data_IF_612760467073
#
_entry.id   IF_612760467073
#
_cell.length_a   1.000
_cell.length_b   1.000
_cell.length_c   1.000
_cell.angle_alpha   90.00
_cell.angle_beta   90.00
_cell.angle_gamma   90.00
#
_symmetry.space_group_name_H-M   'P 1'
#
loop_
_entity.id
_entity.type
_entity.pdbx_description
1 polymer ?
#
# COMPACT_ATOMS: atom_id res chain seq x y z
N UNK A 1 25.05 -17.27 -1.96
CA UNK A 1 24.37 -16.09 -1.45
C UNK A 1 23.09 -15.81 -2.02
N UNK A 2 22.30 -15.87 -1.23
CA UNK A 2 20.85 -15.84 -1.40
C UNK A 2 20.43 -14.61 -2.20
N UNK A 3 19.45 -14.93 -3.51
CA UNK A 3 19.47 -14.01 -4.12
C UNK A 3 18.48 -12.35 -3.79
N UNK A 4 19.13 -11.78 -3.59
CA UNK A 4 18.15 -10.60 -3.56
C UNK A 4 16.88 -10.33 -4.48
N UNK A 5 15.87 -10.44 -3.54
CA UNK A 5 15.09 -10.30 -4.22
C UNK A 5 14.19 -9.20 -4.13
N UNK A 6 13.94 -8.62 -5.21
CA UNK A 6 13.15 -6.75 -4.74
C UNK A 6 11.80 -6.74 -5.34
N UNK A 7 10.93 -6.42 -4.68
CA UNK A 7 8.83 -6.45 -4.82
C UNK A 7 8.94 -5.36 -6.40
N UNK A 8 8.19 -5.70 -7.25
CA UNK A 8 7.99 -5.20 -8.09
C UNK A 8 7.02 -3.67 -8.42
N UNK A 9 6.30 -3.59 -7.50
CA UNK A 9 5.69 -2.63 -6.69
C UNK A 9 5.94 -2.41 -5.18
N UNK A 10 5.74 -1.39 -4.63
CA UNK A 10 5.80 -0.81 -3.30
C UNK A 10 4.79 -0.29 -2.95
N UNK A 11 3.67 -0.53 -1.92
CA UNK A 11 2.75 0.90 -1.17
C UNK A 11 3.19 1.39 0.17
N UNK A 12 4.11 2.86 -0.01
CA UNK A 12 4.56 3.03 1.30
C UNK A 12 3.25 3.94 1.89
N UNK A 13 2.71 3.37 3.22
CA UNK A 13 1.35 3.81 3.97
C UNK A 13 2.29 4.37 5.52
N UNK A 14 1.47 5.23 5.37
CA UNK A 14 1.96 6.22 6.71
C UNK A 14 0.95 5.90 7.72
N UNK A 15 1.38 5.93 8.53
CA UNK A 15 0.86 5.26 10.23
C UNK A 15 1.22 6.09 11.10
N UNK A 16 1.97 7.06 11.00
CA UNK A 16 2.29 8.09 11.71
C UNK A 16 0.65 8.59 12.86
N UNK A 17 1.47 9.27 14.07
CA UNK A 17 0.02 9.57 14.53
C UNK A 17 -1.34 9.83 14.20
N UNK A 18 -1.23 11.41 13.17
CA UNK A 18 -2.52 11.33 12.94
C UNK A 18 -3.09 10.64 11.87
N UNK A 19 -2.32 9.75 11.03
CA UNK A 19 -2.68 9.35 9.62
C UNK A 19 -3.27 7.52 10.51
N UNK A 20 -2.68 7.15 11.66
CA UNK A 20 -3.29 6.37 12.59
C UNK A 20 -4.76 6.24 13.23
N UNK A 21 -4.86 7.58 13.84
CA UNK A 21 -6.19 8.21 14.32
C UNK A 21 -7.10 8.18 13.38
N UNK A 22 -7.11 8.50 11.82
CA UNK A 22 -8.01 8.85 10.45
C UNK A 22 -8.11 6.94 10.41
N UNK A 23 -7.37 6.20 10.90
CA UNK A 23 -8.13 4.93 10.21
C UNK A 23 -6.76 4.28 9.35
N UNK A 24 -5.11 4.83 9.16
CA UNK A 24 -3.96 4.83 8.72
C UNK A 24 -4.29 3.25 8.97
N UNK A 25 -3.81 3.09 9.96
CA UNK A 25 -3.08 1.55 11.14
C UNK A 25 -4.01 0.52 10.48
N UNK A 26 -5.58 0.29 10.46
CA UNK A 26 -6.22 -0.20 10.09
C UNK A 26 -6.15 -0.58 8.43
N UNK A 27 -5.96 0.55 7.97
CA UNK A 27 -6.15 0.54 6.63
C UNK A 27 -4.81 -0.78 6.11
N UNK A 28 -3.61 0.01 6.56
CA UNK A 28 -2.37 -0.87 6.66
C UNK A 28 -2.67 -2.77 6.77
N UNK A 29 -3.04 -3.07 7.82
CA UNK A 29 -3.55 -4.16 8.41
C UNK A 29 -4.42 -5.16 7.77
N UNK A 30 -4.93 -4.03 7.21
CA UNK A 30 -6.38 -5.13 6.07
C UNK A 30 -5.66 -5.21 4.52
N UNK A 31 -4.99 -4.48 4.16
CA UNK A 31 -4.16 -4.19 3.34
C UNK A 31 -3.17 -5.44 3.13
N UNK A 32 -2.56 -5.65 4.32
CA UNK A 32 -1.17 -6.58 4.23
C UNK A 32 -2.04 -7.90 4.09
N UNK A 33 -3.61 -7.74 5.02
CA UNK A 33 -3.91 -9.38 5.10
C UNK A 33 -4.44 -9.71 4.09
N UNK A 34 -5.23 -8.45 2.88
CA UNK A 34 -5.43 -9.08 1.88
C UNK A 34 -4.19 -9.44 0.63
N UNK A 35 -3.35 -8.63 0.87
CA UNK A 35 -2.14 -8.93 -0.30
C UNK A 35 -1.28 -10.62 0.48
N UNK A 36 -1.50 -11.30 1.44
CA UNK A 36 -0.99 -12.35 1.50
C UNK A 36 -2.26 -13.47 0.98
N UNK A 37 -3.32 -13.11 1.17
CA UNK A 37 -4.19 -14.39 0.44
C UNK A 37 -4.04 -13.80 -1.02
N UNK A 38 -3.24 -12.68 -2.04
CA UNK A 38 -3.38 -12.31 -3.29
C UNK A 38 -2.34 -13.03 -4.06
N UNK A 39 -2.97 -13.41 -5.51
CA UNK A 39 -1.54 -13.92 -6.30
C UNK A 39 -0.63 -12.92 -6.52
N UNK A 40 -0.70 -11.50 -5.68
CA UNK A 40 0.66 -10.57 -5.90
C UNK A 40 1.54 -10.90 -4.84
N UNK A 41 1.35 -11.53 -3.79
CA UNK A 41 2.08 -12.24 -2.78
C UNK A 41 3.87 -12.16 -3.64
N UNK A 42 4.76 -11.40 -2.93
CA UNK A 42 5.69 -11.35 -3.80
C UNK A 42 6.29 -10.50 -5.04
N UNK A 43 5.26 -10.10 -5.61
CA UNK A 43 5.60 -8.84 -6.55
C UNK A 43 4.82 -7.52 -5.75
N UNK A 44 4.43 -7.18 -5.10
CA UNK A 44 3.53 -6.19 -4.42
C UNK A 44 4.24 -6.33 -3.06
N UNK A 45 4.71 -5.14 -2.43
CA UNK A 45 5.24 -5.40 -1.03
C UNK A 45 4.61 -3.70 -0.47
N UNK A 46 3.89 -4.13 0.94
CA UNK A 46 3.34 -3.06 1.69
C UNK A 46 4.29 -2.57 2.70
N UNK A 47 4.97 -1.39 2.21
CA UNK A 47 5.95 -0.95 3.56
C UNK A 47 4.88 0.48 4.43
N UNK A 48 5.26 -0.37 6.03
CA UNK A 48 4.51 0.72 6.63
C UNK A 48 5.73 2.11 7.07
N UNK A 49 5.25 3.10 6.99
CA UNK A 49 6.09 4.66 7.14
C UNK A 49 5.71 5.26 8.61
N UNK A 50 6.54 6.05 8.85
CA UNK A 50 6.17 7.26 9.93
C UNK A 50 5.75 8.49 8.89
N UNK A 51 5.64 9.22 9.67
CA UNK A 51 5.29 10.58 8.71
C UNK A 51 6.02 11.04 7.64
N UNK A 52 5.47 11.35 7.24
CA UNK A 52 5.66 11.74 5.30
C UNK A 52 5.76 13.48 5.31
N UNK A 53 5.39 14.14 6.49
CA UNK A 53 5.15 15.94 6.71
C UNK A 53 3.53 16.26 5.79
N UNK A 54 2.72 15.28 5.42
CA UNK A 54 1.14 15.46 4.65
C UNK A 54 0.22 15.44 5.69
N UNK A 55 0.20 15.71 6.79
CA UNK A 55 -0.41 15.52 8.30
C UNK A 55 -2.02 16.25 7.53
N UNK A 56 -2.02 16.76 7.28
CA UNK A 56 -3.18 18.20 6.46
C UNK A 56 -4.06 16.50 5.73
N UNK A 57 -3.38 16.00 4.63
CA UNK A 57 -4.39 14.91 3.87
C UNK A 57 -4.63 13.79 4.66
N UNK A 58 -3.87 13.39 5.29
CA UNK A 58 -4.03 11.89 6.39
C UNK A 58 -5.48 11.19 6.41
N UNK A 59 -5.28 10.14 6.22
CA UNK A 59 -4.50 9.34 5.88
C UNK A 59 -3.92 9.64 4.30
N UNK A 60 -2.76 9.12 4.48
CA UNK A 60 -1.65 9.19 3.29
C UNK A 60 -1.23 8.11 3.04
N UNK A 61 -0.51 7.22 1.05
CA UNK A 61 -0.41 6.24 0.96
C UNK A 61 0.48 7.02 -0.46
N UNK A 62 1.78 6.18 -1.14
CA UNK A 62 2.15 6.16 -2.00
C UNK A 62 2.45 4.82 -2.91
N UNK A 63 2.38 4.91 -4.22
CA UNK A 63 2.43 3.52 -4.79
C UNK A 63 3.42 3.90 -6.17
N UNK A 64 4.82 3.16 -5.67
CA UNK A 64 5.65 3.28 -6.06
C UNK A 64 6.50 1.67 -7.89
N UNK A 65 6.37 1.97 -8.79
CA UNK A 65 7.41 3.27 -9.22
C UNK A 65 6.76 4.41 -9.66
N UNK A 66 5.62 3.90 -9.62
CA UNK A 66 4.45 5.22 -10.32
C UNK A 66 4.74 7.01 -9.48
N UNK A 67 5.44 7.07 -8.16
CA UNK A 67 4.98 7.79 -7.38
C UNK A 67 3.28 8.66 -7.26
N UNK A 68 2.52 7.92 -7.06
CA UNK A 68 1.00 8.31 -7.28
C UNK A 68 0.65 8.34 -5.68
N UNK A 69 0.05 9.31 -5.33
CA UNK A 69 -0.21 9.51 -3.79
C UNK A 69 -2.00 9.57 -3.93
N UNK A 70 -2.15 8.56 -2.42
CA UNK A 70 -3.38 8.72 -2.02
C UNK A 70 -3.74 9.75 -0.86
N UNK A 71 -4.72 10.32 -0.71
CA UNK A 71 -5.11 11.11 0.43
C UNK A 71 -6.29 10.91 0.90
N UNK A 72 -6.34 11.11 2.29
CA UNK A 72 -7.70 11.51 3.11
C UNK A 72 -8.75 9.97 2.73
N UNK A 73 -7.80 8.67 2.18
CA UNK A 73 -8.48 7.36 1.91
C UNK A 73 -8.68 6.99 2.91
N UNK A 74 -9.65 5.62 3.11
CA UNK A 74 -9.87 4.54 3.68
C UNK A 74 -9.83 3.47 3.14
N UNK A 75 -9.56 2.39 4.53
CA UNK A 75 -9.21 0.94 3.81
C UNK A 75 -9.78 0.81 2.47
N UNK A 76 -10.98 0.58 2.01
CA UNK A 76 -11.67 0.57 0.86
C UNK A 76 -11.18 0.87 -0.59
N UNK A 77 -10.54 2.27 -0.42
CA UNK A 77 -9.67 2.75 -1.26
C UNK A 77 -8.28 2.42 -1.78
N UNK A 78 -7.95 1.38 -0.51
CA UNK A 78 -6.47 1.22 -0.84
C UNK A 78 -6.58 -0.43 -1.06
N UNK A 79 -7.87 -1.15 -0.62
CA UNK A 79 -7.84 -2.80 -1.34
C UNK A 79 -8.15 -2.09 -3.00
N UNK A 80 -9.41 -1.67 -3.01
CA UNK A 80 -9.35 -1.11 -4.25
C UNK A 80 -8.15 -1.23 -5.59
N UNK A 81 -7.24 -0.15 -5.07
CA UNK A 81 -6.08 -0.05 -5.55
C UNK A 81 -5.45 -1.61 -5.49
N UNK A 82 -5.42 -2.14 -4.76
CA UNK A 82 -4.73 -3.62 -4.95
C UNK A 82 -5.47 -4.44 -5.87
N UNK A 83 -6.87 -4.38 -5.81
CA UNK A 83 -7.44 -5.15 -6.82
C UNK A 83 -7.36 -5.18 -8.09
N UNK A 84 -7.40 -3.66 -8.84
CA UNK A 84 -6.98 -3.28 -9.61
C UNK A 84 -5.60 -3.67 -10.41
N UNK A 85 -4.34 -3.63 -9.18
CA UNK A 85 -3.39 -4.36 -9.14
C UNK A 85 -3.10 -5.71 -9.84
N UNK A 86 -3.75 -6.60 -9.15
CA UNK A 86 -4.75 -8.29 -9.16
C UNK A 86 -4.70 -7.88 -10.93
N UNK A 87 -5.45 -7.03 -11.03
CA UNK A 87 -6.14 -7.33 -12.64
C UNK A 87 -4.99 -6.81 -13.93
N UNK A 88 -4.23 -5.62 -13.02
CA UNK A 88 -3.55 -5.68 -14.45
C UNK A 88 -2.06 -7.02 -14.21
N UNK A 89 -2.16 -7.12 -13.00
CA UNK A 89 -1.04 -8.68 -13.28
C UNK A 89 -1.72 -9.82 -13.85
N UNK A 90 -2.80 -10.25 -14.01
CA UNK A 90 -3.53 -11.04 -14.88
C UNK A 90 -3.45 -10.76 -16.37
N UNK A 91 -3.74 -9.37 -16.75
CA UNK A 91 -3.71 -9.26 -18.31
C UNK A 91 -2.39 -9.30 -18.60
N UNK A 92 -1.23 -9.30 -17.94
CA UNK A 92 0.08 -9.50 -18.83
C UNK A 92 0.75 -10.57 -19.28
N UNK A 93 0.06 -11.69 -18.37
CA UNK A 93 0.39 -13.27 -18.25
C UNK A 93 -1.10 -13.62 -19.70
#
# INVERSE_FOLDING_TARGET
MSKFNAPQKVIFMCTGSKCSKRGGKDAYKTACSFLKHSPLRGEVEIIRTECTDRCDYAPVCSVQPGNKWLKEYRAKDVLQILAEMVEEGMKVK
#
